data_IF_911684142032
#
_entry.id   IF_911684142032
#
_cell.length_a   1.000
_cell.length_b   1.000
_cell.length_c   1.000
_cell.angle_alpha   90.00
_cell.angle_beta   90.00
_cell.angle_gamma   90.00
#
_symmetry.space_group_name_H-M   'P 1'
#
loop_
_entity.id
_entity.type
_entity.pdbx_description
1 polymer ?
#
# COMPACT_ATOMS: atom_id res chain seq x y z
N UNK A 1 -2.69 13.94 -7.70
CA UNK A 1 -4.23 14.13 -7.63
C UNK A 1 -4.78 12.37 -6.75
N UNK A 2 -4.57 11.58 -7.21
CA UNK A 2 -4.92 9.75 -6.51
C UNK A 2 -4.60 9.72 -5.04
N UNK A 3 -2.99 10.05 -4.53
CA UNK A 3 -2.71 9.76 -3.69
C UNK A 3 -3.50 10.73 -2.11
N UNK A 4 -4.13 11.90 -2.74
CA UNK A 4 -4.46 12.89 -1.59
C UNK A 4 -6.03 12.23 -2.10
N UNK A 5 -6.73 11.35 -2.71
CA UNK A 5 -7.73 10.55 -2.25
C UNK A 5 -7.70 9.51 -1.23
N UNK A 6 -6.65 8.57 -1.66
CA UNK A 6 -6.08 7.42 -1.06
C UNK A 6 -6.05 8.07 0.55
N UNK A 7 -4.78 8.96 0.75
CA UNK A 7 -4.87 9.81 2.61
C UNK A 7 -6.46 9.82 2.76
N UNK A 8 -7.05 10.64 2.73
CA UNK A 8 -8.77 11.02 2.55
C UNK A 8 -9.69 9.99 3.22
N UNK A 9 -9.46 8.61 2.06
CA UNK A 9 -10.07 7.32 2.55
C UNK A 9 -9.32 6.67 3.74
N UNK A 10 -8.67 6.68 3.45
CA UNK A 10 -7.26 5.72 5.00
C UNK A 10 -8.03 6.69 6.37
N UNK A 11 -8.20 8.18 6.22
CA UNK A 11 -8.63 9.16 7.18
C UNK A 11 -10.72 8.44 7.37
N UNK A 12 -10.90 8.39 6.84
CA UNK A 12 -12.34 7.93 6.45
C UNK A 12 -12.47 6.32 7.43
N UNK A 13 -11.75 5.67 6.96
CA UNK A 13 -11.62 4.37 7.35
C UNK A 13 -10.86 4.24 9.10
N UNK A 14 -10.96 5.61 9.44
CA UNK A 14 -10.11 5.27 10.67
C UNK A 14 -8.73 4.53 10.83
N UNK A 15 -8.33 4.57 9.99
CA UNK A 15 -6.90 3.49 9.91
C UNK A 15 -5.70 4.47 10.74
N UNK A 16 -4.88 4.03 11.74
CA UNK A 16 -3.91 5.21 12.74
C UNK A 16 -2.68 4.73 11.57
N UNK A 17 -2.07 3.70 10.78
CA UNK A 17 -0.68 3.24 11.01
C UNK A 17 -0.66 3.37 9.83
N UNK A 18 -1.27 4.01 8.47
CA UNK A 18 -0.75 4.27 7.23
C UNK A 18 0.38 5.51 7.18
N UNK A 19 1.52 5.11 6.60
CA UNK A 19 2.22 5.86 5.43
C UNK A 19 1.14 5.97 4.19
N UNK A 20 0.98 7.37 3.87
CA UNK A 20 0.93 7.80 2.42
C UNK A 20 2.14 8.30 2.01
N UNK A 21 2.52 8.10 0.65
CA UNK A 21 3.81 8.85 -0.57
C UNK A 21 3.38 8.89 -1.71
N UNK A 22 3.60 9.68 -2.37
CA UNK A 22 3.48 10.17 -3.74
C UNK A 22 4.41 9.93 -4.55
N UNK A 23 4.85 8.74 -4.73
CA UNK A 23 6.40 7.98 -5.12
C UNK A 23 6.29 7.12 -6.10
N UNK A 24 7.33 7.17 -6.80
CA UNK A 24 7.78 6.38 -8.05
C UNK A 24 8.16 4.95 -6.96
N UNK A 25 8.23 3.46 -7.58
CA UNK A 25 8.50 2.46 -7.06
C UNK A 25 9.98 2.33 -6.92
N UNK A 26 10.42 2.78 -7.78
CA UNK A 26 12.04 2.83 -8.21
C UNK A 26 12.69 3.44 -6.65
N UNK A 27 12.03 4.76 -6.49
CA UNK A 27 12.20 5.44 -5.36
C UNK A 27 12.05 5.15 -4.18
N UNK A 28 10.95 4.57 -3.84
CA UNK A 28 10.36 3.47 -2.95
C UNK A 28 11.75 2.03 -2.48
N UNK A 29 11.68 1.58 -3.56
CA UNK A 29 12.91 0.49 -3.90
C UNK A 29 14.24 0.80 -2.96
N UNK A 30 14.57 2.04 -3.69
CA UNK A 30 15.63 2.28 -2.83
C UNK A 30 15.89 2.76 -1.62
N UNK A 31 14.82 3.19 -0.99
CA UNK A 31 15.01 3.70 0.42
C UNK A 31 14.29 2.63 1.32
N UNK A 32 13.37 1.50 0.72
CA UNK A 32 13.05 0.52 1.93
C UNK A 32 13.08 -0.92 1.35
N UNK A 33 14.28 -1.14 0.87
CA UNK A 33 15.02 -2.66 0.08
C UNK A 33 14.73 -3.26 1.22
N UNK A 34 14.12 -4.45 0.95
CA UNK A 34 14.07 -5.66 1.74
C UNK A 34 13.32 -5.50 3.32
N UNK A 35 12.47 -4.19 3.49
CA UNK A 35 11.70 -3.55 4.51
C UNK A 35 10.05 -4.97 4.68
N UNK A 36 9.70 -4.78 3.77
CA UNK A 36 8.21 -5.17 3.74
C UNK A 36 7.42 -6.62 3.87
N UNK A 37 6.71 -7.12 4.55
CA UNK A 37 6.65 -8.59 4.96
C UNK A 37 5.74 -8.94 3.30
N UNK A 38 4.66 -7.87 2.66
CA UNK A 38 3.96 -8.10 1.99
C UNK A 38 4.07 -6.71 1.20
N UNK A 39 3.81 -6.87 -0.04
CA UNK A 39 4.23 -6.14 -0.97
C UNK A 39 2.95 -6.35 -2.03
N UNK A 40 1.88 -5.38 -2.16
CA UNK A 40 0.79 -5.87 -3.12
C UNK A 40 1.00 -4.51 -4.27
N UNK A 41 1.33 -5.31 -5.24
CA UNK A 41 1.87 -4.31 -6.99
C UNK A 41 -0.35 -4.58 -7.30
N UNK A 42 -0.62 -3.35 -7.25
CA UNK A 42 -2.50 -3.20 -8.51
C UNK A 42 -2.01 -2.39 -9.53
N UNK A 43 -1.16 -3.44 -10.70
CA UNK A 43 -0.54 -2.47 -11.62
C UNK A 43 -1.23 -1.83 -12.49
N UNK A 44 -1.27 -0.62 -13.12
CA UNK A 44 -1.87 -0.14 -14.34
C UNK A 44 -1.58 -1.05 -15.58
N UNK A 45 -2.59 -1.50 -16.26
CA UNK A 45 -3.16 -2.24 -17.04
C UNK A 45 -3.77 -2.07 -17.90
N UNK A 46 -4.48 -2.67 -19.29
CA UNK A 46 -5.26 -2.38 -20.32
C UNK A 46 -6.65 -2.04 -19.89
N UNK A 47 -6.98 -2.73 -18.67
CA UNK A 47 -8.10 -2.44 -18.03
C UNK A 47 -9.41 -3.21 -18.81
N UNK A 48 -9.35 -4.34 -19.55
CA UNK A 48 -10.25 -5.42 -19.97
C UNK A 48 -11.36 -5.51 -18.72
N UNK A 49 -11.24 -5.95 -18.13
CA UNK A 49 -12.11 -6.20 -16.71
C UNK A 49 -13.06 -5.16 -16.41
N UNK A 50 -12.57 -3.74 -17.02
CA UNK A 50 -13.34 -2.59 -16.96
C UNK A 50 -14.65 -2.45 -17.96
N UNK A 51 -14.40 -3.00 -18.90
CA UNK A 51 -15.27 -2.49 -20.06
C UNK A 51 -16.76 -2.37 -19.93
N UNK A 52 -16.98 -2.88 -19.08
CA UNK A 52 -18.74 -2.99 -18.51
C UNK A 52 -18.88 -2.20 -17.74
N UNK A 53 -17.85 -1.63 -16.68
CA UNK A 53 -18.55 -0.14 -15.94
C UNK A 53 -17.80 1.36 -16.97
N UNK A 54 -16.88 0.94 -17.46
CA UNK A 54 -16.04 2.10 -17.66
C UNK A 54 -15.39 2.78 -19.30
N UNK A 55 -16.87 3.15 -19.89
CA UNK A 55 -17.07 2.88 -21.66
C UNK A 55 -15.42 3.54 -22.22
N UNK A 56 -14.76 4.24 -21.19
CA UNK A 56 -13.17 4.94 -21.55
C UNK A 56 -12.35 4.15 -21.73
N UNK A 57 -12.56 2.57 -20.82
CA UNK A 57 -11.29 1.37 -20.90
C UNK A 57 -11.59 0.93 -22.41
N UNK A 58 -12.80 0.76 -23.16
CA UNK A 58 -13.14 0.17 -24.26
C UNK A 58 -12.59 1.21 -25.53
N UNK A 59 -12.54 2.22 -24.94
CA UNK A 59 -12.32 3.50 -26.03
C UNK A 59 -10.13 3.57 -26.47
N UNK A 60 -9.84 3.42 -25.19
CA UNK A 60 -8.84 3.88 -24.65
C UNK A 60 -7.84 2.17 -25.03
N UNK A 61 -8.53 1.28 -25.24
CA UNK A 61 -7.77 -0.08 -25.41
C UNK A 61 -7.09 -0.64 -27.22
N UNK A 62 -6.03 -0.92 -26.89
CA UNK A 62 -5.31 -1.44 -28.13
C UNK A 62 -4.25 -2.29 -27.97
N UNK A 63 -3.51 -2.72 -29.06
CA UNK A 63 -2.63 -4.04 -28.80
C UNK A 63 -1.53 -3.26 -28.00
N UNK A 64 -1.17 -1.68 -28.73
CA UNK A 64 -0.07 -0.83 -28.64
C UNK A 64 -0.31 -0.52 -26.70
N UNK A 65 -1.32 -0.36 -26.44
CA UNK A 65 -1.75 -0.18 -25.07
C UNK A 65 -1.42 -1.40 -24.01
N UNK A 66 -1.66 -2.86 -24.58
CA UNK A 66 -1.38 -4.09 -24.16
C UNK A 66 -0.25 -4.10 -23.74
N UNK A 67 0.72 -3.93 -24.99
CA UNK A 67 2.41 -3.83 -24.60
C UNK A 67 3.04 -2.86 -24.04
N UNK A 68 2.48 -1.43 -23.98
CA UNK A 68 2.83 -0.78 -23.64
C UNK A 68 2.64 -0.61 -21.67
N UNK A 69 2.13 -1.67 -21.20
CA UNK A 69 1.41 -1.52 -19.72
C UNK A 69 2.22 -2.87 -19.41
N UNK A 70 2.25 -3.91 -20.27
CA UNK A 70 3.23 -5.07 -19.76
C UNK A 70 4.59 -4.87 -19.34
N UNK A 71 5.02 -3.98 -20.52
CA UNK A 71 6.65 -3.23 -20.01
C UNK A 71 6.95 -2.62 -19.07
N UNK A 72 5.91 -1.48 -18.50
CA UNK A 72 5.47 -1.00 -17.17
C UNK A 72 5.59 -1.56 -16.10
N UNK A 73 4.93 -2.86 -16.08
CA UNK A 73 4.16 -4.14 -15.16
C UNK A 73 5.95 -4.83 -14.87
N UNK A 74 6.28 -4.68 -15.76
CA UNK A 74 8.16 -5.37 -15.77
C UNK A 74 9.17 -4.73 -14.70
N UNK A 75 8.90 -2.92 -15.18
CA UNK A 75 9.93 -2.39 -14.49
C UNK A 75 9.39 -2.09 -12.79
N UNK A 76 7.96 -2.04 -12.67
CA UNK A 76 6.89 -2.36 -11.34
C UNK A 76 7.65 -3.19 -10.54
N UNK A 77 7.49 -4.36 -11.16
CA UNK A 77 7.67 -5.61 -10.23
C UNK A 77 9.02 -5.83 -10.03
N UNK A 78 9.80 -5.46 -10.87
CA UNK A 78 11.18 -5.03 -10.37
C UNK A 78 11.55 -4.28 -9.68
N UNK A 79 11.18 -3.36 -9.14
CA UNK A 79 11.30 -2.47 -8.21
C UNK A 79 10.62 -2.81 -6.52
N UNK A 80 9.22 -4.09 -7.27
CA UNK A 80 8.90 -4.02 -5.93
C UNK A 80 9.38 -5.40 -5.31
N UNK A 81 10.10 -6.25 -6.33
CA UNK A 81 10.73 -7.23 -5.78
C UNK A 81 12.22 -6.63 -4.95
N UNK A 82 12.64 -5.71 -4.69
CA UNK A 82 13.22 -4.86 -4.10
C UNK A 82 12.95 -5.06 -2.84
N UNK A 83 11.76 -4.40 -3.12
CA UNK A 83 10.98 -3.90 -1.46
C UNK A 83 10.89 -4.98 -0.66
N UNK A 84 10.49 -6.20 -0.76
CA UNK A 84 10.38 -7.65 0.45
C UNK A 84 11.13 -7.74 0.75
N UNK A 85 11.13 -8.27 1.70
CA UNK A 85 12.22 -9.04 2.58
C UNK A 85 12.29 -10.00 2.11
N UNK A 86 13.51 -11.26 2.95
CA UNK A 86 13.26 -12.26 3.09
C UNK A 86 12.18 -13.22 3.68
N UNK A 87 11.64 -14.06 2.89
CA UNK A 87 10.72 -14.83 3.42
C UNK A 87 9.75 -13.86 3.52
N UNK A 88 9.28 -12.73 2.79
CA UNK A 88 8.39 -12.13 2.61
C UNK A 88 7.26 -12.42 1.38
N UNK A 89 6.43 -11.70 1.00
CA UNK A 89 5.24 -12.20 0.21
C UNK A 89 5.38 -10.63 -1.10
N UNK A 90 5.39 -10.99 -2.14
CA UNK A 90 4.98 -10.04 -3.28
C UNK A 90 3.44 -10.57 -4.04
N UNK A 91 2.45 -10.06 -3.90
CA UNK A 91 1.08 -10.17 -4.81
C UNK A 91 1.09 -9.46 -5.77
N UNK A 92 0.96 -9.74 -7.23
CA UNK A 92 0.54 -8.91 -8.52
C UNK A 92 -0.30 -9.13 -8.53
N UNK A 93 -1.32 -7.92 -9.14
CA UNK A 93 -2.91 -7.84 -9.85
C UNK A 93 -2.65 -6.81 -10.81
N UNK A 94 -3.80 -7.40 -11.63
CA UNK A 94 -4.22 -6.69 -12.93
C UNK A 94 -5.63 -6.37 -12.75
N UNK A 95 -6.49 -5.63 -13.81
CA UNK A 95 -7.89 -5.67 -13.75
C UNK A 95 -7.94 -5.99 -15.82
N UNK A 96 -6.94 -6.75 -16.28
CA UNK A 96 -6.64 -7.42 -17.87
C UNK A 96 -7.45 -8.69 -17.70
N UNK A 97 -7.42 -9.15 -19.29
CA UNK A 97 -7.32 -10.34 -19.35
C UNK A 97 -6.14 -10.88 -20.24
N UNK A 98 -5.03 -10.35 -20.95
CA UNK A 98 -4.67 -9.62 -21.85
C UNK A 98 -3.30 -10.86 -20.49
N UNK A 99 -2.81 -11.96 -21.93
CA UNK A 99 -1.50 -12.89 -21.06
C UNK A 99 -0.42 -12.18 -21.27
N UNK A 100 -0.27 -11.20 -21.78
CA UNK A 100 0.87 -10.30 -21.91
C UNK A 100 1.10 -9.55 -20.64
N UNK A 101 0.14 -9.21 -20.22
CA UNK A 101 0.18 -8.32 -18.80
C UNK A 101 -0.20 -8.83 -17.53
N UNK A 102 -0.69 -10.66 -17.77
CA UNK A 102 -1.06 -11.40 -16.54
C UNK A 102 0.40 -12.72 -16.46
N UNK A 103 -0.54 -13.72 -16.96
CA UNK A 103 0.81 -14.74 -17.07
C UNK A 103 2.25 -14.61 -17.74
N UNK A 104 2.43 -14.03 -18.74
CA UNK A 104 3.67 -13.31 -19.42
C UNK A 104 4.22 -12.47 -18.26
N UNK A 105 3.79 -11.49 -17.56
CA UNK A 105 4.52 -10.24 -16.81
C UNK A 105 5.14 -11.22 -15.52
N UNK A 106 4.43 -12.32 -14.98
CA UNK A 106 4.89 -13.42 -14.09
C UNK A 106 5.72 -14.23 -14.65
N UNK A 107 5.20 -14.99 -16.02
CA UNK A 107 6.79 -15.52 -15.92
C UNK A 107 8.06 -15.40 -15.82
N UNK A 108 8.00 -13.83 -16.62
CA UNK A 108 9.08 -13.18 -17.07
C UNK A 108 9.82 -12.41 -15.48
N UNK A 109 8.60 -11.97 -14.94
CA UNK A 109 9.67 -12.15 -13.67
C UNK A 109 10.14 -13.25 -12.72
N UNK A 110 9.68 -14.37 -12.42
CA UNK A 110 10.41 -15.54 -12.28
C UNK A 110 11.35 -16.06 -12.86
N UNK A 111 11.38 -15.33 -14.03
CA UNK A 111 12.83 -16.23 -14.44
C UNK A 111 14.05 -15.03 -14.17
N UNK A 112 13.85 -13.81 -13.89
CA UNK A 112 14.58 -12.39 -13.45
C UNK A 112 15.10 -12.56 -12.19
N UNK A 113 13.71 -12.99 -10.95
CA UNK A 113 13.79 -12.86 -10.50
C UNK A 113 14.14 -14.82 -9.39
N UNK A 114 14.42 -15.32 -9.67
CA UNK A 114 15.09 -16.59 -9.40
C UNK A 114 14.70 -17.23 -7.50
N UNK A 115 15.16 -15.62 -7.11
CA UNK A 115 14.61 -15.61 -5.02
C UNK A 115 12.97 -15.64 -5.30
N UNK A 116 12.51 -16.07 -6.09
CA UNK A 116 11.02 -15.83 -5.56
C UNK A 116 10.36 -17.19 -5.99
N UNK A 117 9.40 -17.70 -5.28
CA UNK A 117 8.44 -18.71 -5.76
C UNK A 117 6.75 -18.68 -6.04
N UNK A 118 6.16 -19.18 -7.05
CA UNK A 118 5.28 -19.11 -6.34
C UNK A 118 4.39 -19.68 -5.49
N UNK A 119 3.59 -18.99 -4.86
CA UNK A 119 3.06 -19.44 -4.12
C UNK A 119 1.62 -19.91 -3.76
N UNK A 120 1.25 -21.49 -3.65
CA UNK A 120 -0.34 -21.49 -3.90
C UNK A 120 -1.63 -21.18 -2.95
N UNK A 121 -2.30 -20.60 -3.43
CA UNK A 121 -3.56 -20.22 -2.69
C UNK A 121 -4.31 -20.97 -2.91
N UNK A 122 -5.19 -21.08 -1.90
CA UNK A 122 -6.60 -22.03 -1.86
C UNK A 122 -7.74 -21.25 -1.76
N UNK A 123 -8.73 -20.97 -2.26
CA UNK A 123 -9.65 -20.17 -2.54
C UNK A 123 -11.29 -20.72 -3.58
N UNK A 124 -12.04 -21.26 -3.16
CA UNK A 124 -13.26 -22.19 -3.73
C UNK A 124 -13.48 -20.86 -5.22
N UNK A 125 -13.46 -20.11 -5.06
CA UNK A 125 -13.63 -19.04 -6.03
C UNK A 125 -12.44 -18.55 -7.47
N UNK A 126 -11.49 -19.34 -6.96
CA UNK A 126 -10.22 -18.59 -7.84
C UNK A 126 -10.32 -19.85 -8.99
N UNK A 127 -9.80 -19.53 -10.16
CA UNK A 127 -9.61 -20.10 -11.52
C UNK A 127 -8.20 -20.33 -11.16
N UNK A 128 -7.24 -21.14 -10.96
CA UNK A 128 -6.02 -21.35 -10.77
C UNK A 128 -5.53 -21.04 -12.19
N UNK A 129 -4.56 -20.39 -12.32
CA UNK A 129 -3.45 -20.53 -13.80
C UNK A 129 -2.21 -21.07 -13.56
N UNK A 130 -1.40 -20.50 -14.22
CA UNK A 130 0.23 -21.18 -14.19
C UNK A 130 0.80 -20.16 -13.57
N UNK A 131 2.29 -20.81 -12.82
CA UNK A 131 2.83 -19.91 -11.70
C UNK A 131 2.65 -19.33 -10.26
N UNK A 132 1.25 -19.99 -10.06
CA UNK A 132 0.80 -19.32 -8.92
C UNK A 132 -0.37 -18.50 -9.20
N UNK A 133 -0.58 -18.32 -10.65
CA UNK A 133 -1.60 -17.48 -10.78
C UNK A 133 -2.96 -17.56 -10.44
N UNK A 134 -3.37 -16.79 -10.61
CA UNK A 134 -5.14 -17.04 -10.49
C UNK A 134 -6.01 -15.71 -11.12
N UNK A 135 -7.42 -16.39 -11.85
CA UNK A 135 -8.28 -15.23 -12.46
C UNK A 135 -9.52 -15.25 -11.78
N UNK A 136 -10.16 -14.42 -11.74
CA UNK A 136 -11.50 -14.26 -11.32
C UNK A 136 -12.45 -13.91 -12.58
N UNK A 137 -12.95 -14.68 -13.33
CA UNK A 137 -13.77 -14.41 -14.02
C UNK A 137 -15.00 -13.84 -13.67
N UNK A 138 -15.56 -12.91 -14.63
CA UNK A 138 -16.90 -12.26 -14.44
C UNK A 138 -18.26 -12.82 -14.58
N UNK A 139 -17.63 -14.56 -15.27
CA UNK A 139 -18.97 -15.22 -15.65
C UNK A 139 -19.83 -16.23 -14.28
N UNK A 140 -18.00 -16.45 -13.35
CA UNK A 140 -18.13 -17.07 -12.37
C UNK A 140 -18.23 -16.43 -11.21
N UNK A 141 -18.05 -15.65 -10.66
CA UNK A 141 -17.92 -14.22 -9.90
C UNK A 141 -19.25 -12.77 -9.97
N UNK A 142 -19.34 -12.99 -8.67
CA UNK A 142 -20.27 -11.17 -8.87
C UNK A 142 -19.43 -10.11 -8.76
N UNK A 143 -18.89 -9.56 -9.92
CA UNK A 143 -17.68 -8.74 -10.14
C UNK A 143 -17.55 -8.36 -11.74
N UNK A 144 -16.21 -7.28 -11.27
CA UNK A 144 -15.37 -7.47 -12.77
C UNK A 144 -14.36 -8.31 -12.93
N UNK A 145 -13.73 -8.69 -13.81
CA UNK A 145 -12.50 -9.30 -13.94
C UNK A 145 -11.15 -8.85 -13.33
N UNK A 146 -10.74 -10.21 -12.95
CA UNK A 146 -9.57 -9.69 -12.24
C UNK A 146 -8.46 -10.85 -12.59
N UNK A 147 -6.93 -10.52 -12.41
CA UNK A 147 -6.05 -11.33 -12.26
C UNK A 147 -5.32 -11.48 -10.88
N UNK A 148 -4.59 -12.16 -10.44
CA UNK A 148 -3.49 -11.90 -8.87
C UNK A 148 -2.82 -13.37 -9.37
N UNK A 149 -1.19 -13.10 -8.97
CA UNK A 149 -0.66 -13.73 -8.80
C UNK A 149 -0.15 -13.54 -7.29
N UNK A 150 0.25 -14.47 -6.75
CA UNK A 150 1.10 -14.87 -5.39
C UNK A 150 2.39 -15.53 -5.30
N UNK A 151 3.44 -14.80 -5.24
CA UNK A 151 4.82 -15.02 -4.90
C UNK A 151 5.97 -14.70 -3.80
N UNK A 152 6.24 -15.63 -3.10
CA UNK A 152 7.14 -16.00 -2.42
C UNK A 152 8.68 -15.53 -2.43
N UNK A 153 9.50 -15.14 -1.52
CA UNK A 153 10.92 -14.77 -1.46
C UNK A 153 11.25 -15.50 -0.54
N UNK A 154 12.22 -16.28 -1.35
CA UNK A 154 13.00 -17.05 -0.68
C UNK A 154 14.32 -17.37 -0.58
N UNK A 155 15.00 -16.46 -1.09
CA UNK A 155 16.00 -15.82 -0.70
C UNK A 155 16.62 -14.25 -0.59
N UNK A 156 17.87 -14.09 -0.53
CA UNK A 156 18.28 -12.61 0.09
C UNK A 156 18.80 -12.64 1.33
N UNK A 157 19.22 -11.38 1.70
CA UNK A 157 19.20 -10.86 3.30
C UNK A 157 18.69 -9.31 3.51
N UNK A 158 18.74 -9.55 4.84
CA UNK A 158 17.37 -8.39 5.22
C UNK A 158 18.40 -7.50 5.51
N UNK A 159 18.13 -6.28 4.17
CA UNK A 159 18.78 -4.69 5.50
C UNK A 159 17.98 -4.26 6.54
N UNK A 160 19.24 -3.65 6.91
CA UNK A 160 17.96 -2.68 8.02
C UNK A 160 18.27 -1.20 7.85
N UNK A 161 17.18 -0.81 7.56
CA UNK A 161 16.66 0.42 7.29
C UNK A 161 16.56 1.34 8.10
N UNK A 162 17.42 2.15 8.97
CA UNK A 162 16.94 3.66 9.46
C UNK A 162 15.38 3.79 9.96
N UNK A 163 15.09 3.95 11.57
CA UNK A 163 14.00 3.99 11.98
C UNK A 163 13.77 5.51 12.10
N UNK A 164 13.05 6.02 11.79
CA UNK A 164 12.17 7.63 12.87
C UNK A 164 12.69 7.36 14.09
N UNK A 165 13.27 8.49 14.50
CA UNK A 165 13.07 8.48 15.87
C UNK A 165 12.27 9.50 16.83
N UNK A 166 11.50 9.92 15.65
CA UNK A 166 10.26 10.52 16.75
C UNK A 166 10.35 11.68 17.52
N UNK A 167 9.88 12.89 18.09
CA UNK A 167 9.64 13.73 17.84
C UNK A 167 9.03 14.30 19.94
N UNK A 168 9.60 15.22 20.69
CA UNK A 168 8.53 15.12 21.47
C UNK A 168 7.32 15.85 21.48
N UNK A 169 6.18 15.09 22.41
CA UNK A 169 5.46 15.44 22.52
C UNK A 169 4.93 16.97 22.97
N UNK A 170 4.23 17.69 21.99
CA UNK A 170 3.78 19.02 22.81
C UNK A 170 3.03 19.32 24.10
N UNK A 171 3.71 19.95 24.80
CA UNK A 171 2.91 20.40 25.83
C UNK A 171 1.19 20.23 25.96
N UNK A 172 0.34 20.77 24.67
CA UNK A 172 -0.87 21.24 24.39
C UNK A 172 -1.57 20.15 24.03
N UNK A 173 -1.23 18.93 23.46
CA UNK A 173 -1.33 17.75 23.18
C UNK A 173 -1.40 16.97 24.47
N UNK A 174 -0.71 17.16 24.89
CA UNK A 174 -0.32 16.52 26.39
C UNK A 174 -1.49 16.46 27.59
N UNK A 175 -1.67 18.27 27.58
CA UNK A 175 -2.49 18.40 28.43
C UNK A 175 -4.02 18.47 27.80
N UNK A 176 -4.09 18.57 26.28
CA UNK A 176 -5.49 17.61 26.08
C UNK A 176 -6.08 16.22 26.32
N UNK A 177 -4.95 15.36 25.80
CA UNK A 177 -5.31 14.11 25.70
C UNK A 177 -5.69 13.31 27.66
N UNK A 178 -4.49 14.62 28.14
CA UNK A 178 -5.23 13.99 29.69
C UNK A 178 -6.54 14.05 30.08
N UNK A 179 -6.70 15.13 30.09
CA UNK A 179 -8.30 16.17 29.88
C UNK A 179 -9.34 14.83 29.77
N UNK A 180 -9.11 14.51 27.83
CA UNK A 180 -9.78 13.51 27.69
C UNK A 180 -9.80 12.02 28.18
N UNK A 181 -8.70 12.00 28.70
CA UNK A 181 -8.33 10.32 28.83
C UNK A 181 -7.68 9.87 28.08
N UNK A 182 -7.32 10.30 26.82
CA UNK A 182 -6.97 9.48 25.47
C UNK A 182 -5.66 8.90 26.07
N UNK A 183 -5.34 7.50 25.13
CA UNK A 183 -4.23 6.78 25.55
C UNK A 183 -3.99 6.25 24.06
N UNK A 184 -2.76 6.66 23.78
CA UNK A 184 -2.22 6.16 22.54
C UNK A 184 -1.01 5.03 22.34
N UNK A 185 -1.30 4.08 21.37
CA UNK A 185 -0.55 2.80 21.72
C UNK A 185 0.67 3.08 21.43
N UNK A 186 1.88 2.40 21.36
CA UNK A 186 3.53 2.28 21.44
C UNK A 186 3.36 2.99 20.06
N UNK A 187 4.53 4.28 19.47
CA UNK A 187 4.62 4.69 18.69
C UNK A 187 5.21 6.09 18.63
N UNK A 188 5.30 6.96 18.14
CA UNK A 188 6.05 8.31 17.41
C UNK A 188 5.36 9.39 17.41
N UNK A 189 5.41 10.66 17.81
CA UNK A 189 5.03 12.08 17.52
C UNK A 189 6.06 12.24 16.40
N UNK A 190 4.91 12.55 15.30
CA UNK A 190 5.95 13.39 14.37
C UNK A 190 5.35 15.16 13.98
N UNK A 191 6.09 15.41 13.86
CA UNK A 191 5.50 17.22 13.02
C UNK A 191 5.75 17.78 11.91
N UNK A 192 4.26 17.95 11.29
CA UNK A 192 4.37 18.57 10.28
C UNK A 192 4.29 19.88 9.96
N UNK A 193 4.92 21.24 9.80
CA UNK A 193 4.78 22.25 10.32
C UNK A 193 3.93 22.11 11.92
N UNK A 194 2.70 22.67 11.65
CA UNK A 194 1.86 22.67 12.88
C UNK A 194 1.12 21.36 13.07
N UNK A 195 0.73 20.74 12.06
CA UNK A 195 0.17 19.45 12.42
C UNK A 195 0.82 18.62 13.19
N UNK A 196 0.16 17.94 14.13
CA UNK A 196 0.71 16.40 15.03
C UNK A 196 0.36 15.11 14.40
N UNK A 197 0.83 14.29 14.13
CA UNK A 197 0.80 13.13 13.88
C UNK A 197 1.46 12.03 14.60
N UNK A 198 0.92 10.60 14.93
CA UNK A 198 1.19 9.30 15.65
C UNK A 198 1.55 8.31 14.50
N UNK A 199 2.62 8.24 14.48
CA UNK A 199 2.87 7.31 13.79
C UNK A 199 3.87 5.54 14.55
N UNK A 200 3.63 4.70 13.23
CA UNK A 200 4.00 3.48 14.42
C UNK A 200 5.34 3.47 15.13
N UNK A 201 5.72 2.25 15.56
CA UNK A 201 7.59 2.44 16.48
C UNK A 201 8.49 1.97 15.19
N UNK A 202 7.90 1.21 14.16
CA UNK A 202 8.61 0.67 13.13
C UNK A 202 8.43 1.28 12.17
N UNK A 203 8.09 3.03 12.21
CA UNK A 203 8.17 3.89 10.85
C UNK A 203 9.60 4.04 10.69
N UNK A 204 9.81 3.59 9.29
CA UNK A 204 10.80 3.75 8.28
C UNK A 204 11.15 5.29 8.55
N UNK A 205 12.64 5.59 7.96
CA UNK A 205 13.09 7.18 7.76
C UNK A 205 12.12 7.71 6.94
N UNK A 206 11.21 8.49 6.61
CA UNK A 206 10.76 9.14 5.34
C UNK A 206 11.19 10.56 4.70
N UNK A 207 12.18 11.05 5.32
CA UNK A 207 12.72 12.20 4.93
C UNK A 207 13.40 11.93 3.14
N UNK A 208 12.62 13.30 2.48
CA UNK A 208 12.65 13.90 1.18
C UNK A 208 12.22 12.91 0.50
N UNK A 209 10.87 11.92 1.32
CA UNK A 209 9.59 11.04 0.44
C UNK A 209 8.93 12.26 0.60
N UNK A 210 7.98 12.27 -0.59
CA UNK A 210 6.72 12.93 -0.92
C UNK A 210 5.53 12.31 -0.05
N UNK A 211 5.37 12.97 0.99
CA UNK A 211 4.51 12.18 2.04
C UNK A 211 3.02 13.05 2.54
N UNK A 212 2.38 11.93 2.72
CA UNK A 212 1.14 12.79 2.48
C UNK A 212 0.32 12.61 4.01
N UNK A 213 0.84 11.44 4.42
CA UNK A 213 -0.01 11.07 5.63
C UNK A 213 1.26 10.08 6.34
N UNK A 214 1.51 10.73 7.75
CA UNK A 214 3.08 9.75 7.94
C UNK A 214 2.34 8.84 9.37
N UNK A 215 0.93 8.87 9.49
CA UNK A 215 0.16 7.82 10.24
C UNK A 215 -1.22 8.83 10.55
N UNK A 216 -1.62 8.21 12.07
CA UNK A 216 -2.82 9.45 12.33
C UNK A 216 -2.78 10.77 13.02
N UNK A 217 -3.11 11.39 11.73
CA UNK A 217 -3.22 12.99 12.41
C UNK A 217 -4.19 13.42 13.60
N UNK A 218 -3.40 13.65 14.46
CA UNK A 218 -3.88 14.25 16.06
C UNK A 218 -4.43 15.26 15.77
N UNK A 219 -4.02 16.40 15.42
CA UNK A 219 -5.02 17.72 15.16
C UNK A 219 -3.42 18.65 14.99
N UNK A 220 -3.87 20.09 15.43
CA UNK A 220 -2.79 21.27 15.06
C UNK A 220 -2.41 21.67 16.22
N UNK A 221 -1.19 22.22 16.53
CA UNK A 221 -0.54 22.93 17.73
C UNK A 221 -0.53 24.24 17.39
N UNK A 222 -1.51 24.72 18.51
CA UNK A 222 -0.90 26.33 18.55
C UNK A 222 -0.26 26.79 19.67
N UNK A 223 -0.50 28.15 19.61
CA UNK A 223 0.74 28.78 20.35
C UNK A 223 -0.21 28.18 22.02
N UNK A 224 -1.68 28.54 22.28
CA UNK A 224 -1.91 28.21 23.50
C UNK A 224 -2.73 27.00 23.66
N UNK A 225 -3.41 26.56 22.08
CA UNK A 225 -4.08 25.16 22.58
C UNK A 225 -4.12 23.89 21.40
N UNK A 226 -3.98 23.03 21.47
CA UNK A 226 -4.66 22.01 20.85
C UNK A 226 -5.76 21.46 19.76
N UNK A 227 -5.81 21.79 18.38
CA UNK A 227 -6.97 21.55 18.04
C UNK A 227 -7.16 20.48 17.61
N UNK A 228 -7.64 19.84 17.59
CA UNK A 228 -7.98 17.80 17.53
C UNK A 228 -8.47 18.17 15.93
N UNK A 229 -7.78 16.99 15.29
CA UNK A 229 -8.10 17.02 14.16
C UNK A 229 -9.62 15.93 14.01
N UNK A 230 -9.90 15.80 12.79
CA UNK A 230 -11.16 14.92 12.27
C UNK A 230 -10.93 13.46 12.41
N UNK A 231 -9.39 12.94 12.08
CA UNK A 231 -8.73 11.92 11.83
C UNK A 231 -9.17 11.11 13.69
N UNK A 232 -8.43 11.81 14.16
CA UNK A 232 -8.43 11.69 15.47
C UNK A 232 -9.88 10.95 16.15
N UNK A 233 -11.02 11.98 16.13
CA UNK A 233 -12.20 11.59 16.25
C UNK A 233 -12.68 10.23 15.77
N UNK A 234 -12.76 10.18 14.60
CA UNK A 234 -12.85 8.91 13.81
C UNK A 234 -12.48 7.78 14.55
N UNK A 235 -10.85 7.36 15.23
CA UNK A 235 -10.26 6.80 15.64
C UNK A 235 -10.44 6.26 16.52
N UNK A 236 -10.80 7.96 17.53
CA UNK A 236 -11.25 7.31 19.13
C UNK A 236 -12.96 6.59 19.17
N UNK A 237 -13.46 6.95 17.68
CA UNK A 237 -14.94 6.45 18.05
C UNK A 237 -14.84 4.99 17.58
N UNK A 238 -13.73 4.17 16.92
CA UNK A 238 -13.78 2.95 16.44
C UNK A 238 -12.98 2.26 17.82
N UNK A 239 -12.09 3.21 18.69
CA UNK A 239 -11.31 2.37 19.63
C UNK A 239 -12.77 1.89 20.80
N UNK A 240 -13.66 2.92 20.79
CA UNK A 240 -14.71 2.90 21.75
C UNK A 240 -15.52 1.54 21.39
N UNK A 241 -15.68 1.16 20.11
CA UNK A 241 -16.24 0.56 19.48
C UNK A 241 -16.01 -0.90 19.85
N UNK A 242 -15.10 -1.16 20.27
CA UNK A 242 -14.07 -2.82 20.39
C UNK A 242 -14.35 -3.28 21.67
N UNK A 243 -14.08 -1.62 22.68
CA UNK A 243 -14.23 -2.44 23.95
C UNK A 243 -15.88 -3.20 24.67
N UNK A 244 -17.65 -2.92 23.84
CA UNK A 244 -18.38 -3.12 24.11
C UNK A 244 -18.18 -4.83 23.04
#
# INVERSE_FOLDING_TARGET
KRAKILSRNIERMAVPNALVTNEHPETLAQRFSGFFDRVLVDAPCSGEGMFRKEEAAVTDWSEETVAMCARRQGEILSSAAKLVRPGGYLVYSTCTFAPAEDEGAVSAFLEAHPEFTPEPVKAPWFTPGENGSYRMWPHKLLGEGHFAAVLRKTGGEAEKIPLETGEKLPKQWTSFAKELGISLAAGKAMCFGQSLFWAPEEMPDIRKLKVLRPGLELGTVKKDRFEPAHALALWLKECANVQD
#
